data_IF_732011748334
#
_entry.id   IF_732011748334
#
_cell.length_a   1.000
_cell.length_b   1.000
_cell.length_c   1.000
_cell.angle_alpha   90.00
_cell.angle_beta   90.00
_cell.angle_gamma   90.00
#
_symmetry.space_group_name_H-M   'P 1'
#
loop_
_entity.id
_entity.type
_entity.pdbx_description
1 polymer ?
#
# COMPACT_ATOMS: atom_id res chain seq x y z
N UNK A 1 25.56 17.47 27.31
CA UNK A 1 25.86 16.28 27.78
C UNK A 1 24.09 15.82 28.15
N UNK A 2 22.91 15.24 27.63
CA UNK A 2 22.16 14.60 27.92
C UNK A 2 22.14 13.28 26.51
N UNK A 3 22.82 12.34 26.91
CA UNK A 3 22.66 10.93 26.55
C UNK A 3 21.29 10.45 26.87
N UNK A 4 20.51 10.76 26.15
CA UNK A 4 19.20 9.55 26.09
C UNK A 4 19.63 8.15 26.17
N UNK A 5 19.51 7.65 27.70
CA UNK A 5 19.75 6.58 28.05
C UNK A 5 18.46 5.44 27.49
N UNK A 6 18.37 5.54 26.50
CA UNK A 6 17.25 4.43 26.13
C UNK A 6 17.88 2.90 26.42
N UNK A 7 17.67 2.36 27.67
CA UNK A 7 16.97 0.92 27.28
C UNK A 7 16.58 0.22 26.43
N UNK A 8 16.93 -1.10 25.62
CA UNK A 8 16.58 -1.71 24.90
C UNK A 8 15.12 -2.36 25.21
N UNK A 9 13.97 -1.39 25.25
CA UNK A 9 12.94 -1.76 25.38
C UNK A 9 12.55 -3.29 24.33
N UNK A 10 12.45 -4.30 25.09
CA UNK A 10 12.43 -5.53 24.82
C UNK A 10 10.72 -5.64 24.17
N UNK A 11 10.74 -5.20 22.22
CA UNK A 11 9.83 -5.46 21.39
C UNK A 11 9.13 -6.36 21.68
N UNK A 12 8.37 -6.99 22.18
CA UNK A 12 7.55 -7.80 22.30
C UNK A 12 6.95 -7.90 20.82
N UNK A 13 7.35 -9.16 19.92
CA UNK A 13 6.54 -8.92 18.38
C UNK A 13 6.32 -10.67 18.54
N UNK A 14 5.04 -10.67 18.33
CA UNK A 14 4.08 -12.05 18.42
C UNK A 14 2.85 -11.63 16.83
N UNK A 15 2.98 -12.45 15.79
CA UNK A 15 2.08 -12.76 15.05
C UNK A 15 1.15 -13.83 15.07
N UNK A 16 -0.04 -13.45 14.56
CA UNK A 16 -1.20 -14.98 14.62
C UNK A 16 -2.15 -14.67 13.34
N UNK A 17 -2.97 -15.54 12.65
CA UNK A 17 -3.44 -15.46 11.82
C UNK A 17 -4.84 -13.88 11.49
N UNK A 18 -4.87 -13.55 13.24
CA UNK A 18 -6.19 -12.27 13.60
C UNK A 18 -5.39 -11.05 14.60
N UNK A 19 -4.08 -11.58 14.46
CA UNK A 19 -3.64 -10.07 15.12
C UNK A 19 -2.04 -10.14 15.02
N UNK A 20 -1.30 -8.70 14.98
CA UNK A 20 0.00 -8.25 15.02
C UNK A 20 0.21 -7.44 16.24
N UNK A 21 1.19 -8.32 16.94
CA UNK A 21 1.54 -7.30 18.54
C UNK A 21 3.21 -7.09 18.19
N UNK A 22 3.06 -5.68 18.11
CA UNK A 22 4.61 -5.37 18.30
C UNK A 22 4.75 -4.00 19.22
N UNK A 23 5.69 -4.67 20.33
CA UNK A 23 5.69 -3.72 21.15
C UNK A 23 4.35 -3.71 22.34
N UNK A 24 3.72 -2.28 22.54
CA UNK A 24 2.75 -2.30 23.19
C UNK A 24 1.43 -1.84 22.36
N UNK A 25 1.58 -2.08 21.06
CA UNK A 25 0.59 -2.12 20.04
C UNK A 25 0.27 -3.55 19.50
N UNK A 26 -0.91 -3.17 19.52
CA UNK A 26 -1.86 -4.71 18.83
C UNK A 26 -2.53 -4.32 17.27
N UNK A 27 -2.45 -4.75 16.36
CA UNK A 27 -3.16 -4.12 15.02
C UNK A 27 -3.55 -5.91 15.01
N UNK A 28 -5.47 -5.31 14.37
CA UNK A 28 -6.27 -6.66 13.87
C UNK A 28 -5.66 -6.89 12.53
N UNK A 29 -5.62 -8.21 12.09
CA UNK A 29 -4.96 -8.30 10.53
C UNK A 29 -6.21 -8.80 9.62
N UNK A 30 -6.22 -8.36 8.72
CA UNK A 30 -7.19 -8.69 7.35
C UNK A 30 -6.62 -10.36 7.50
N UNK A 31 -7.29 -11.28 7.04
CA UNK A 31 -7.67 -12.30 6.44
C UNK A 31 -6.68 -11.97 5.23
N UNK A 32 -5.41 -12.67 5.32
CA UNK A 32 -4.75 -12.43 4.20
C UNK A 32 -4.75 -12.30 2.74
N UNK A 33 -5.42 -10.70 1.81
CA UNK A 33 -5.77 -10.58 0.78
C UNK A 33 -3.80 -11.05 0.21
N UNK A 34 -3.38 -12.20 -0.15
CA UNK A 34 -2.35 -12.34 -0.49
C UNK A 34 -1.92 -11.01 -1.63
N UNK A 35 -1.08 -10.29 -1.43
CA UNK A 35 -0.66 -8.89 -2.59
C UNK A 35 -0.74 -9.89 -3.40
N UNK A 36 -1.16 -9.77 -4.10
CA UNK A 36 -0.87 -10.38 -5.85
C UNK A 36 0.62 -9.79 -6.46
N UNK A 37 0.94 -8.78 -5.84
CA UNK A 37 2.45 -8.95 -5.75
C UNK A 37 3.43 -9.82 -5.55
N UNK A 38 3.62 -11.19 -6.42
CA UNK A 38 4.77 -11.42 -7.10
C UNK A 38 5.98 -10.95 -6.17
N UNK A 39 5.87 -10.73 -4.42
CA UNK A 39 7.24 -10.06 -4.12
C UNK A 39 8.42 -11.47 -4.42
N UNK A 40 9.41 -10.66 -5.73
CA UNK A 40 10.22 -11.46 -6.41
C UNK A 40 11.06 -11.53 -5.26
N UNK A 41 11.01 -11.21 -4.29
CA UNK A 41 12.49 -11.25 -2.91
C UNK A 41 11.39 -11.16 -1.75
N UNK A 42 11.69 -12.17 -0.77
CA UNK A 42 11.31 -12.61 0.54
C UNK A 42 11.59 -11.22 1.15
N UNK A 43 10.90 -10.73 1.89
CA UNK A 43 11.36 -9.44 2.54
C UNK A 43 11.39 -10.23 4.08
N UNK A 44 12.35 -9.94 4.74
CA UNK A 44 12.99 -10.40 5.98
C UNK A 44 12.89 -9.60 6.80
N UNK A 45 11.84 -9.75 8.33
CA UNK A 45 12.14 -8.73 9.24
C UNK A 45 13.67 -8.88 9.96
N UNK A 46 14.22 -7.98 10.03
CA UNK A 46 15.29 -7.67 11.00
C UNK A 46 14.95 -7.13 12.28
N UNK A 47 15.22 -7.13 13.51
CA UNK A 47 15.16 -7.16 14.74
C UNK A 47 15.68 -5.73 14.82
N UNK A 48 16.60 -5.10 14.43
CA UNK A 48 16.99 -3.56 14.46
C UNK A 48 15.68 -2.60 13.65
N UNK A 49 14.75 -3.00 12.97
CA UNK A 49 13.97 -3.12 12.62
C UNK A 49 12.42 -2.26 13.36
N UNK A 50 12.71 -3.36 14.20
CA UNK A 50 11.56 -3.71 15.15
C UNK A 50 10.73 -2.13 16.00
N UNK A 51 11.81 -1.41 16.58
CA UNK A 51 11.75 -0.43 17.15
C UNK A 51 11.06 0.88 16.06
N UNK A 52 11.19 0.61 15.27
CA UNK A 52 10.70 1.93 13.75
C UNK A 52 9.10 1.38 13.70
N UNK A 53 8.85 -0.24 13.60
CA UNK A 53 7.81 -1.05 12.82
C UNK A 53 6.54 -0.66 14.17
N UNK A 54 7.44 -0.67 15.26
CA UNK A 54 6.45 -0.43 16.75
C UNK A 54 6.08 0.81 16.62
N UNK A 55 6.68 2.39 16.11
CA UNK A 55 6.77 3.26 16.23
C UNK A 55 5.49 3.82 15.20
N UNK A 56 5.67 3.36 13.96
CA UNK A 56 4.75 3.66 13.08
C UNK A 56 3.24 2.72 12.96
N UNK A 57 3.70 1.90 13.83
CA UNK A 57 2.15 0.95 13.90
C UNK A 57 1.62 1.80 15.01
N UNK A 58 1.95 2.21 16.09
CA UNK A 58 1.49 3.22 17.02
C UNK A 58 0.77 4.62 16.33
N UNK A 59 1.70 5.14 15.32
CA UNK A 59 1.04 6.23 14.56
C UNK A 59 -0.20 5.43 13.49
N UNK A 60 -0.04 4.26 13.42
CA UNK A 60 -1.30 4.16 12.34
C UNK A 60 -2.55 3.82 12.98
N UNK A 61 -2.04 3.64 14.51
CA UNK A 61 -3.23 3.14 15.22
C UNK A 61 -4.14 4.48 16.01
N UNK A 62 -3.18 5.44 15.76
CA UNK A 62 -4.08 6.89 15.96
C UNK A 62 -4.32 7.64 14.69
N UNK A 63 -3.89 6.79 13.65
CA UNK A 63 -4.82 7.28 11.94
C UNK A 63 -3.89 8.73 11.80
N UNK A 64 -2.55 9.22 12.48
CA UNK A 64 -1.85 9.89 12.36
C UNK A 64 -0.84 9.99 11.16
N UNK A 65 -0.71 11.10 9.96
CA UNK A 65 0.38 10.93 9.00
C UNK A 65 2.00 10.85 9.45
N UNK A 66 2.29 9.91 8.63
CA UNK A 66 4.18 9.65 8.78
C UNK A 66 4.54 9.67 8.47
N UNK A 67 6.32 10.63 8.63
CA UNK A 67 7.45 10.34 7.98
C UNK A 67 8.54 10.02 8.08
N UNK A 68 8.84 9.11 7.12
CA UNK A 68 10.14 8.75 7.38
C UNK A 68 11.64 9.37 6.65
N UNK A 69 12.73 9.31 7.93
CA UNK A 69 13.50 10.58 7.25
C UNK A 69 14.73 9.45 7.55
N UNK A 70 15.63 9.51 6.61
CA UNK A 70 17.10 8.90 6.88
C UNK A 70 17.53 8.95 5.97
N UNK A 71 18.86 8.72 5.81
CA UNK A 71 20.13 8.12 4.87
C UNK A 71 19.28 7.58 3.90
N UNK A 72 19.69 7.86 1.93
CA UNK A 72 18.75 7.86 1.13
C UNK A 72 20.00 6.40 0.68
N UNK A 73 20.33 5.58 1.50
CA UNK A 73 21.79 4.74 0.79
C UNK A 73 21.02 3.89 0.25
N UNK A 74 19.56 3.15 0.79
CA UNK A 74 19.07 1.80 -0.17
C UNK A 74 17.58 2.39 0.17
N UNK A 75 16.67 1.64 -0.28
CA UNK A 75 15.62 1.53 -0.14
C UNK A 75 14.79 0.57 0.99
N UNK A 76 15.60 0.71 2.21
CA UNK A 76 15.10 0.54 3.16
C UNK A 76 14.00 1.17 4.03
N UNK A 77 13.51 1.94 3.78
CA UNK A 77 12.26 2.69 4.25
C UNK A 77 11.11 2.37 3.92
N UNK A 78 10.84 2.67 2.15
CA UNK A 78 9.79 1.80 1.88
C UNK A 78 9.50 0.75 1.76
N UNK A 79 10.57 -0.43 1.92
CA UNK A 79 10.79 -2.10 2.08
C UNK A 79 10.05 -2.27 3.55
N UNK A 80 10.25 -1.20 4.73
CA UNK A 80 9.47 -1.39 5.68
C UNK A 80 8.11 -0.97 6.29
N UNK A 81 7.77 -0.06 5.00
CA UNK A 81 6.41 0.37 5.40
C UNK A 81 5.91 -0.94 4.28
N UNK A 82 6.36 -1.35 3.53
CA UNK A 82 6.26 -2.61 2.29
C UNK A 82 5.90 -4.25 3.67
N UNK A 83 6.61 -4.13 4.44
CA UNK A 83 7.09 -5.47 5.38
C UNK A 83 5.90 -5.38 6.42
N UNK A 84 5.87 -3.91 7.08
CA UNK A 84 4.30 -3.33 7.57
C UNK A 84 3.01 -3.87 7.08
N UNK A 85 3.05 -3.44 5.91
CA UNK A 85 1.64 -3.70 4.95
C UNK A 85 1.81 -5.03 4.64
N UNK A 86 2.67 -6.33 4.43
CA UNK A 86 2.53 -7.77 4.70
C UNK A 86 1.86 -8.25 5.84
N UNK A 87 2.71 -7.80 6.78
CA UNK A 87 2.41 -7.80 8.27
C UNK A 87 1.18 -7.98 8.60
N UNK A 88 0.71 -6.94 8.25
CA UNK A 88 -1.03 -6.30 8.58
C UNK A 88 -1.83 -6.64 7.62
N UNK A 89 -1.63 -7.72 6.65
CA UNK A 89 -2.66 -7.95 5.41
C UNK A 89 -3.01 -7.03 4.78
N UNK A 90 -2.53 -5.39 4.41
CA UNK A 90 -3.48 -4.31 4.22
C UNK A 90 -2.33 -4.40 2.83
N UNK A 91 -2.89 -3.54 1.80
CA UNK A 91 -1.85 -3.54 0.29
C UNK A 91 -1.91 -2.03 0.50
N UNK A 92 -0.22 -1.98 0.45
CA UNK A 92 0.32 -0.63 0.20
C UNK A 92 0.39 -0.42 -1.28
N UNK A 93 0.06 0.99 -1.61
CA UNK A 93 0.12 1.70 -2.74
C UNK A 93 1.34 2.39 -2.51
N UNK A 94 2.48 2.57 -3.60
CA UNK A 94 3.46 3.31 -3.16
C UNK A 94 3.04 4.14 -4.41
N UNK A 95 2.91 5.61 -4.20
CA UNK A 95 3.02 6.51 -5.09
C UNK A 95 4.25 7.61 -5.38
N UNK A 96 4.98 7.74 -5.73
CA UNK A 96 6.57 8.29 -6.56
C UNK A 96 6.56 9.74 -6.63
N UNK A 97 6.61 10.89 -6.13
CA UNK A 97 6.44 11.71 -5.97
C UNK A 97 7.95 12.36 -6.81
N UNK A 98 7.29 13.30 -8.20
CA UNK A 98 8.41 13.84 -9.00
C UNK A 98 7.90 14.81 -8.88
N UNK A 99 9.33 16.22 -8.96
CA UNK A 99 9.29 17.68 -9.20
C UNK A 99 7.50 18.02 -10.27
N UNK A 100 7.65 17.02 -11.63
CA UNK A 100 6.40 17.49 -12.84
C UNK A 100 5.36 16.90 -12.44
N UNK A 101 5.13 16.19 -10.95
CA UNK A 101 3.51 15.87 -10.67
C UNK A 101 2.60 17.14 -10.37
N UNK A 102 1.66 17.37 -11.17
CA UNK A 102 0.91 18.38 -11.04
C UNK A 102 -0.26 17.65 -9.83
N UNK A 103 -1.25 19.06 -9.10
CA UNK A 103 -2.19 18.64 -8.66
C UNK A 103 -3.61 17.60 -9.19
N UNK A 104 -3.50 18.03 -10.42
CA UNK A 104 -4.69 17.53 -11.55
C UNK A 104 -3.74 15.99 -11.40
N UNK A 105 -2.90 15.52 -11.24
CA UNK A 105 -2.26 14.09 -11.25
C UNK A 105 -2.63 13.37 -9.85
N UNK A 106 -3.03 14.15 -9.08
CA UNK A 106 -3.12 13.64 -7.49
C UNK A 106 -4.04 13.87 -6.93
N UNK A 107 -5.17 15.02 -7.11
CA UNK A 107 -6.97 14.50 -7.61
C UNK A 107 -7.47 14.59 -8.48
N UNK A 108 -7.08 14.07 -9.68
CA UNK A 108 -7.60 13.48 -10.81
C UNK A 108 -7.56 14.57 -11.94
N UNK A 109 -8.05 14.72 -13.18
CA UNK A 109 -8.88 15.64 -13.86
C UNK A 109 -10.40 15.20 -13.73
N UNK A 110 -10.91 15.94 -13.74
CA UNK A 110 -12.23 16.72 -13.79
C UNK A 110 -12.42 15.92 -15.05
N UNK A 111 -12.97 14.88 -15.63
CA UNK A 111 -13.59 14.03 -16.47
C UNK A 111 -14.82 14.49 -16.91
N UNK A 112 -15.40 15.49 -17.68
CA UNK A 112 -16.71 16.16 -18.19
C UNK A 112 -17.47 15.24 -18.98
N UNK A 113 -17.97 14.89 -18.22
CA UNK A 113 -19.64 13.36 -19.10
C UNK A 113 -19.75 14.13 -20.12
N UNK A 114 -19.46 13.69 -21.15
CA UNK A 114 -19.47 13.91 -22.44
C UNK A 114 -20.52 12.53 -23.06
N UNK A 115 -22.00 12.90 -22.97
CA UNK A 115 -22.82 12.03 -23.29
C UNK A 115 -23.09 11.19 -25.23
N UNK A 116 -22.32 12.19 -26.05
CA UNK A 116 -21.80 12.14 -26.84
C UNK A 116 -21.05 10.84 -27.17
N UNK A 117 -19.45 10.84 -26.11
CA UNK A 117 -19.18 9.65 -26.72
C UNK A 117 -19.43 8.63 -25.93
N UNK A 118 -19.84 8.85 -24.94
CA UNK A 118 -20.60 7.60 -23.74
C UNK A 118 -22.18 6.79 -24.90
N UNK A 119 -22.78 7.49 -25.50
CA UNK A 119 -23.46 7.13 -26.71
C UNK A 119 -22.85 6.24 -27.92
N UNK A 120 -21.80 6.84 -27.97
CA UNK A 120 -20.87 6.31 -29.41
C UNK A 120 -20.60 5.06 -28.95
N UNK A 121 -19.95 5.11 -27.51
CA UNK A 121 -19.33 3.88 -27.23
C UNK A 121 -20.31 2.71 -26.87
N UNK A 122 -21.51 3.25 -26.82
CA UNK A 122 -22.14 1.87 -26.71
C UNK A 122 -23.17 1.45 -27.61
N UNK A 123 -22.90 2.55 -28.64
CA UNK A 123 -23.49 1.92 -30.40
C UNK A 123 -22.46 0.64 -30.66
N UNK A 124 -21.04 1.25 -30.28
CA UNK A 124 -19.81 0.22 -31.30
C UNK A 124 -19.92 -1.00 -30.30
N UNK A 125 -19.68 -1.17 -29.36
CA UNK A 125 -20.28 -2.56 -28.35
C UNK A 125 -21.59 -3.15 -29.50
N UNK A 126 -22.53 -2.34 -29.31
CA UNK A 126 -23.13 -3.12 -29.62
C UNK A 126 -23.07 -3.34 -31.05
N UNK A 127 -22.48 -3.03 -32.49
CA UNK A 127 -22.61 -3.05 -33.66
C UNK A 127 -21.42 -4.54 -33.55
N UNK A 128 -20.42 -4.57 -32.28
CA UNK A 128 -19.69 -5.63 -32.12
C UNK A 128 -20.33 -6.92 -31.82
N UNK A 129 -21.16 -6.72 -31.10
CA UNK A 129 -21.66 -7.95 -30.61
C UNK A 129 -22.94 -8.60 -31.85
N UNK A 130 -23.26 -7.22 -32.60
CA UNK A 130 -24.13 -7.94 -33.62
C UNK A 130 -23.35 -8.42 -35.18
N UNK A 131 -22.04 -7.49 -35.29
CA UNK A 131 -20.84 -8.36 -36.07
C UNK A 131 -20.77 -9.97 -35.61
N UNK A 132 -20.20 -9.94 -34.28
CA UNK A 132 -20.38 -11.60 -33.90
C UNK A 132 -21.07 -12.66 -34.18
N UNK A 133 -22.45 -12.15 -33.75
CA UNK A 133 -24.17 -12.93 -33.89
C UNK A 133 -24.21 -13.22 -35.31
N UNK A 134 -23.52 -12.43 -36.43
CA UNK A 134 -24.23 -12.51 -37.60
C UNK A 134 -22.66 -13.49 -38.20
N UNK A 135 -21.56 -13.18 -37.93
CA UNK A 135 -20.50 -14.55 -38.21
C UNK A 135 -20.82 -15.50 -37.86
N UNK A 136 -21.51 -15.66 -36.40
CA UNK A 136 -21.54 -17.26 -36.37
C UNK A 136 -22.66 -18.25 -36.68
N UNK A 137 -23.58 -17.31 -37.45
CA UNK A 137 -25.04 -17.78 -38.35
C UNK A 137 -24.35 -18.12 -40.22
N UNK A 138 -22.98 -18.68 -40.33
CA UNK A 138 -22.77 -19.28 -41.52
C UNK A 138 -21.90 -20.23 -41.38
#
# INVERSE_FOLDING_TARGET
TTRWNIQPIEVDFQINSKILQIGTTVWPRESIRLPTLSLTHPLLLMRHQLDNLSSILECLSLSWPILLVGPSSRSSKSTLIHLLSCLCGHQCHTFELNSSIDTNELLGNYEQFNFQQYAKYHLDLLKQEYYKKNQTKL
#
